data_IF_852803781763
#
_entry.id   IF_852803781763
#
_cell.length_a   1.000
_cell.length_b   1.000
_cell.length_c   1.000
_cell.angle_alpha   90.00
_cell.angle_beta   90.00
_cell.angle_gamma   90.00
#
_symmetry.space_group_name_H-M   'P 1'
#
loop_
_entity.id
_entity.type
_entity.pdbx_description
1 polymer ?
#
# COMPACT_ATOMS: atom_id res chain seq x y z
N UNK A 1 26.04 6.64 2.13
CA UNK A 1 25.81 5.65 0.93
C UNK A 1 24.04 5.22 1.12
N UNK A 2 23.30 6.17 0.21
CA UNK A 2 21.88 6.02 0.35
C UNK A 2 21.79 4.58 -0.67
N UNK A 3 20.96 3.88 0.13
CA UNK A 3 20.52 2.43 -0.42
C UNK A 3 20.01 2.27 -1.78
N UNK A 4 19.38 3.33 -2.41
CA UNK A 4 18.75 3.19 -3.30
C UNK A 4 19.29 4.47 -4.59
N UNK A 5 20.51 5.15 -3.91
CA UNK A 5 21.16 5.78 -4.92
C UNK A 5 21.79 4.69 -6.16
N UNK A 6 21.96 3.44 -6.38
CA UNK A 6 22.45 2.20 -7.25
C UNK A 6 21.62 2.66 -8.35
N UNK A 7 20.27 2.48 -8.49
CA UNK A 7 19.58 2.01 -9.70
C UNK A 7 19.23 3.44 -10.35
N UNK A 8 18.98 3.24 -11.82
CA UNK A 8 18.67 4.30 -12.58
C UNK A 8 16.89 3.98 -13.28
N UNK A 9 15.87 4.19 -12.75
CA UNK A 9 14.84 4.58 -12.92
C UNK A 9 14.38 4.38 -14.21
N UNK A 10 12.94 3.58 -14.83
CA UNK A 10 12.59 2.29 -14.27
C UNK A 10 13.81 1.41 -14.78
N UNK A 11 13.62 0.86 -13.58
CA UNK A 11 14.79 -0.66 -13.98
C UNK A 11 14.32 -1.72 -13.67
N UNK A 12 14.53 -2.81 -14.45
CA UNK A 12 13.98 -3.81 -14.19
C UNK A 12 14.68 -4.60 -12.93
N UNK A 13 14.47 -5.02 -12.01
CA UNK A 13 15.35 -5.76 -10.89
C UNK A 13 15.10 -7.37 -11.15
N UNK A 14 14.26 -7.95 -12.00
CA UNK A 14 14.15 -9.41 -12.11
C UNK A 14 14.23 -9.70 -13.58
N UNK A 15 15.19 -9.97 -13.95
CA UNK A 15 16.04 -9.84 -15.48
C UNK A 15 15.39 -11.18 -16.38
N UNK A 16 15.20 -11.99 -15.70
CA UNK A 16 14.54 -13.37 -16.20
C UNK A 16 13.15 -13.84 -16.07
N UNK A 17 12.76 -14.59 -15.67
CA UNK A 17 11.29 -14.85 -15.85
C UNK A 17 10.52 -14.14 -14.56
N UNK A 18 10.67 -12.78 -14.56
CA UNK A 18 10.27 -11.82 -13.40
C UNK A 18 9.95 -10.45 -13.50
N UNK A 19 9.33 -9.85 -13.43
CA UNK A 19 9.26 -8.29 -13.79
C UNK A 19 8.83 -7.68 -12.05
N UNK A 20 10.14 -6.57 -11.92
CA UNK A 20 10.05 -5.88 -10.75
C UNK A 20 10.18 -4.68 -10.90
N UNK A 21 9.52 -3.92 -11.34
CA UNK A 21 10.11 -2.38 -11.52
C UNK A 21 10.04 -0.91 -10.55
N UNK A 22 11.66 -0.69 -10.58
CA UNK A 22 12.05 0.25 -9.39
C UNK A 22 11.66 1.60 -10.02
N UNK A 23 10.89 2.35 -9.93
CA UNK A 23 10.89 3.56 -10.26
C UNK A 23 11.08 5.29 -9.63
N UNK A 24 12.24 4.65 -8.69
CA UNK A 24 12.97 5.64 -7.56
C UNK A 24 12.22 6.70 -6.25
N UNK A 25 12.18 7.57 -6.48
CA UNK A 25 11.83 8.35 -6.14
C UNK A 25 10.45 9.55 -6.70
N UNK A 26 8.89 9.05 -6.19
CA UNK A 26 7.99 9.41 -7.30
C UNK A 26 7.21 10.88 -6.98
N UNK A 27 7.54 11.10 -5.90
CA UNK A 27 7.39 12.44 -5.38
C UNK A 27 8.31 13.01 -4.58
N UNK A 28 8.08 14.45 -4.35
CA UNK A 28 9.29 15.63 -3.62
C UNK A 28 9.34 15.07 -1.96
N UNK A 29 10.37 15.36 -1.01
CA UNK A 29 9.79 15.01 -0.10
C UNK A 29 8.84 16.25 0.49
N UNK A 30 8.52 17.25 0.32
CA UNK A 30 7.51 18.00 0.78
C UNK A 30 6.08 17.81 0.87
N UNK A 31 5.92 17.05 -0.68
CA UNK A 31 4.41 16.11 -0.85
C UNK A 31 4.42 14.45 0.25
N UNK A 32 5.41 14.39 -0.10
CA UNK A 32 6.01 12.86 1.29
C UNK A 32 5.14 13.01 2.20
N UNK A 33 5.78 14.24 3.28
CA UNK A 33 5.13 14.66 4.27
C UNK A 33 4.08 14.75 4.33
N UNK A 34 3.67 15.58 3.69
CA UNK A 34 2.10 16.16 3.89
C UNK A 34 1.33 14.66 3.53
N UNK A 35 1.61 13.57 2.97
CA UNK A 35 1.08 12.38 2.38
C UNK A 35 1.22 11.61 3.66
N UNK A 36 2.03 11.55 4.77
CA UNK A 36 2.55 10.77 5.85
C UNK A 36 1.70 11.21 6.82
N UNK A 37 1.84 12.68 6.99
CA UNK A 37 0.55 13.56 8.16
C UNK A 37 -0.81 12.73 7.78
N UNK A 38 -1.43 13.19 6.77
CA UNK A 38 -2.49 13.25 6.51
C UNK A 38 -3.25 11.42 6.54
N UNK A 39 -2.00 10.82 6.05
CA UNK A 39 -2.53 9.02 6.19
C UNK A 39 -2.30 8.88 7.60
N UNK A 40 -1.47 9.48 8.47
CA UNK A 40 -1.62 8.72 10.21
C UNK A 40 -2.88 9.64 10.90
N UNK A 41 -3.21 10.50 10.26
CA UNK A 41 -4.48 11.50 10.73
C UNK A 41 -5.55 10.88 10.02
N UNK A 42 -6.05 10.79 9.24
CA UNK A 42 -7.40 10.69 8.63
C UNK A 42 -7.92 9.14 7.96
N UNK A 43 -6.31 8.18 8.52
CA UNK A 43 -7.21 6.73 8.25
C UNK A 43 -7.40 6.23 9.88
N UNK A 44 -8.55 5.37 9.52
CA UNK A 44 -8.64 4.89 10.93
C UNK A 44 -7.67 3.32 10.91
N UNK A 45 -6.60 4.04 11.81
CA UNK A 45 -6.04 2.31 11.63
C UNK A 45 -6.00 1.33 12.95
N UNK A 46 -5.93 0.39 12.56
CA UNK A 46 -6.83 -0.80 13.43
C UNK A 46 -5.80 -1.60 13.64
N UNK A 47 -5.43 -2.68 15.24
CA UNK A 47 -4.42 -3.68 15.21
C UNK A 47 -5.56 -4.57 14.01
N UNK A 48 -4.91 -5.46 13.36
CA UNK A 48 -5.27 -7.01 12.49
C UNK A 48 -4.96 -7.81 13.30
N UNK A 49 -6.16 -8.13 12.98
CA UNK A 49 -7.02 -9.36 14.15
C UNK A 49 -6.73 -10.87 12.89
N UNK A 50 -5.79 -11.98 13.28
CA UNK A 50 -6.04 -13.47 12.35
C UNK A 50 -5.71 -14.61 12.98
N UNK A 51 -6.23 -15.54 12.48
CA UNK A 51 -6.02 -16.94 13.30
C UNK A 51 -4.71 -17.43 12.11
N UNK A 52 -3.95 -17.87 13.58
CA UNK A 52 -2.81 -18.53 13.24
C UNK A 52 -2.75 -19.72 14.34
N UNK A 53 -2.43 -20.99 13.47
CA UNK A 53 -2.33 -21.90 14.10
C UNK A 53 -3.64 -22.78 14.89
N UNK A 54 -4.59 -22.08 14.65
CA UNK A 54 -6.28 -22.52 15.05
C UNK A 54 -6.56 -21.27 16.26
N UNK A 55 -5.85 -20.28 16.53
CA UNK A 55 -5.43 -19.63 17.80
C UNK A 55 -5.64 -17.88 17.13
N UNK A 56 -6.76 -17.35 17.97
CA UNK A 56 -6.21 -15.86 17.35
C UNK A 56 -4.97 -15.31 18.03
N UNK A 57 -4.81 -14.09 17.00
CA UNK A 57 -3.76 -13.31 17.27
C UNK A 57 -4.25 -12.06 16.75
N UNK A 58 -3.36 -11.16 17.82
CA UNK A 58 -3.81 -9.67 17.46
C UNK A 58 -2.13 -8.85 16.73
N UNK A 59 -1.70 -8.70 15.84
CA UNK A 59 -0.56 -8.33 15.14
C UNK A 59 -0.25 -6.50 15.77
N UNK A 60 1.02 -6.49 16.26
CA UNK A 60 1.64 -5.40 16.60
C UNK A 60 1.19 -4.12 15.54
N UNK A 61 1.33 -4.63 14.31
CA UNK A 61 1.04 -3.66 13.49
C UNK A 61 -0.32 -3.10 13.18
N UNK A 62 -0.53 -2.14 12.89
CA UNK A 62 -1.88 -1.62 12.94
C UNK A 62 -2.27 -1.41 10.59
N UNK A 63 -3.81 -1.22 10.75
CA UNK A 63 -4.28 -1.57 9.13
C UNK A 63 -5.39 -1.10 8.48
N UNK A 64 -5.79 -0.92 7.62
CA UNK A 64 -6.94 -0.50 6.96
C UNK A 64 -6.64 -0.77 5.73
N UNK A 65 -8.11 -1.27 5.13
CA UNK A 65 -8.21 -2.12 3.61
C UNK A 65 -9.33 -0.85 3.32
N UNK A 66 -8.62 -0.89 1.80
CA UNK A 66 -9.78 -0.09 1.06
C UNK A 66 -9.75 -0.71 -0.53
N UNK A 67 -10.62 -0.09 -1.13
CA UNK A 67 -10.74 -0.15 -2.38
C UNK A 67 -11.99 0.67 -3.09
N UNK A 68 -12.58 -0.16 -4.44
CA UNK A 68 -13.02 0.58 -5.15
C UNK A 68 -14.75 0.47 -4.37
N UNK A 69 -14.80 -0.57 -4.04
CA UNK A 69 -16.16 -0.86 -3.23
C UNK A 69 -15.78 -1.85 -2.10
N UNK A 70 -16.70 -1.58 -1.49
CA UNK A 70 -17.07 -2.10 -0.18
C UNK A 70 -16.91 -4.14 0.20
N UNK A 71 -15.90 -4.71 -0.08
CA UNK A 71 -15.65 -6.00 -0.45
C UNK A 71 -15.13 -6.94 0.83
N UNK A 72 -15.63 -8.17 0.92
CA UNK A 72 -15.22 -9.45 2.19
C UNK A 72 -14.26 -9.96 1.69
N UNK A 73 -13.13 -9.61 2.50
CA UNK A 73 -11.89 -10.22 2.21
C UNK A 73 -11.35 -11.12 3.48
N UNK A 74 -11.90 -12.78 2.94
CA UNK A 74 -11.27 -13.43 3.98
C UNK A 74 -10.14 -14.00 3.92
N UNK A 75 -9.31 -13.84 4.67
CA UNK A 75 -7.95 -14.51 4.92
C UNK A 75 -7.56 -14.99 6.45
N UNK A 76 -6.94 -16.34 6.40
CA UNK A 76 -6.58 -16.74 7.67
C UNK A 76 -7.98 -16.92 8.59
N UNK A 77 -9.17 -17.35 7.88
CA UNK A 77 -10.56 -17.47 9.03
C UNK A 77 -11.07 -15.91 9.42
N UNK A 78 -10.21 -14.69 9.43
CA UNK A 78 -10.93 -13.24 9.81
C UNK A 78 -11.38 -13.12 8.19
N UNK A 79 -12.39 -12.27 8.46
CA UNK A 79 -12.90 -11.61 7.32
C UNK A 79 -12.42 -10.09 7.58
N UNK A 80 -12.46 -9.37 6.66
CA UNK A 80 -12.08 -8.00 6.70
C UNK A 80 -13.17 -7.28 5.60
N UNK A 81 -13.64 -6.03 6.04
CA UNK A 81 -14.20 -5.55 5.13
C UNK A 81 -13.68 -4.40 4.65
N UNK A 82 -12.98 -4.28 3.71
CA UNK A 82 -12.86 -2.60 2.44
C UNK A 82 -13.44 -1.37 2.73
N UNK A 83 -12.81 -0.54 3.03
CA UNK A 83 -13.64 0.37 2.87
C UNK A 83 -13.55 1.71 1.54
N UNK A 84 -15.01 2.17 1.25
CA UNK A 84 -14.13 3.34 -0.08
C UNK A 84 -12.92 3.98 0.05
N UNK A 85 -12.29 4.14 -1.25
CA UNK A 85 -11.37 5.00 -0.78
C UNK A 85 -11.41 6.72 -0.14
N UNK A 86 -10.67 7.15 0.09
CA UNK A 86 -10.96 8.22 0.87
C UNK A 86 -10.03 8.94 0.09
N UNK A 87 -10.26 10.58 0.24
CA UNK A 87 -9.58 11.54 -0.24
C UNK A 87 -7.84 11.46 -0.54
N UNK A 88 -7.25 11.06 0.22
CA UNK A 88 -5.78 11.11 0.47
C UNK A 88 -5.73 9.89 -0.06
N UNK A 89 -6.45 8.50 -0.20
CA UNK A 89 -5.52 7.33 -0.42
C UNK A 89 -5.70 7.27 -2.15
N UNK A 90 -7.28 8.40 -2.51
CA UNK A 90 -7.45 8.51 -3.99
C UNK A 90 -5.92 8.69 -4.93
N UNK A 91 -5.68 9.97 -4.27
CA UNK A 91 -4.53 10.94 -5.18
C UNK A 91 -3.59 10.17 -4.86
N UNK A 92 -2.75 9.40 -3.83
CA UNK A 92 -2.06 8.09 -3.89
C UNK A 92 -2.25 7.39 -5.45
N UNK A 93 -3.55 6.69 -5.31
CA UNK A 93 -3.79 5.34 -6.24
C UNK A 93 -3.76 6.40 -7.64
N UNK A 94 -4.13 7.72 -7.99
CA UNK A 94 -3.54 8.54 -9.06
C UNK A 94 -2.60 8.17 -9.66
N UNK A 95 -1.95 9.05 -8.53
CA UNK A 95 -0.37 9.06 -8.55
C UNK A 95 0.88 7.88 -9.43
N UNK A 96 0.48 6.58 -8.60
CA UNK A 96 0.99 5.16 -8.70
C UNK A 96 0.30 4.59 -10.11
N UNK A 97 -1.24 4.96 -10.40
CA UNK A 97 -1.51 4.39 -11.81
C UNK A 97 -0.76 5.17 -12.98
N UNK A 98 -0.25 6.75 -12.30
CA UNK A 98 0.02 7.17 -13.63
C UNK A 98 1.87 6.81 -13.81
N UNK A 99 2.29 6.94 -13.04
CA UNK A 99 3.68 5.74 -12.71
C UNK A 99 4.05 4.54 -13.42
N UNK A 100 2.86 3.58 -12.72
CA UNK A 100 3.13 2.30 -13.34
C UNK A 100 2.28 2.07 -14.66
N UNK A 101 1.07 3.08 -15.13
CA UNK A 101 0.13 2.67 -16.53
C UNK A 101 -0.68 1.51 -16.01
N UNK A 102 -0.69 1.05 -14.84
CA UNK A 102 -1.95 0.10 -14.60
C UNK A 102 -3.02 0.66 -13.72
N UNK A 103 -3.95 -0.48 -13.72
CA UNK A 103 -5.07 0.00 -12.84
C UNK A 103 -5.24 -0.34 -11.20
N UNK A 104 -5.49 -0.19 -10.02
CA UNK A 104 -5.54 -0.49 -8.84
C UNK A 104 -6.79 -0.56 -8.69
N UNK A 105 -7.61 -1.42 -7.84
CA UNK A 105 -8.69 -1.60 -7.20
C UNK A 105 -8.85 -1.98 -5.49
N UNK A 106 -7.93 -2.50 -5.11
CA UNK A 106 -7.51 -2.58 -3.24
C UNK A 106 -5.79 -2.24 -3.68
#
# INVERSE_FOLDING_TARGET
>A
MDLFDQFTPPENLLPYDGDVRYYGTVMGQGQADDFFRRLLEEIPWAHDELVMFGRPVVTPRKVAWYGDRPFAYTYSRATKQALPWVPVLAELKALVEQHSGERYNS
#
